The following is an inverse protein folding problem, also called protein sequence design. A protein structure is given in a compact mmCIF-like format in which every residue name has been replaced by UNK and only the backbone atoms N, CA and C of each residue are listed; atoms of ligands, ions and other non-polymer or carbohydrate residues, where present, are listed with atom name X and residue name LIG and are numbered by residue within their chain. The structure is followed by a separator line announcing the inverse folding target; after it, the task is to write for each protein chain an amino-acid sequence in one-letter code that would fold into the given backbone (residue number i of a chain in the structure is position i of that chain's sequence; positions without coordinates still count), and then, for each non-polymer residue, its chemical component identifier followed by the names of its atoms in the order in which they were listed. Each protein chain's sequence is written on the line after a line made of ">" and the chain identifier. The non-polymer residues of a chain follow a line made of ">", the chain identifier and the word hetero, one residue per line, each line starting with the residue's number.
data_IF_334578839816
#
_entry.id   IF_334578839816
#
_cell.length_a   1.000
_cell.length_b   1.000
_cell.length_c   1.000
_cell.angle_alpha   90.00
_cell.angle_beta   90.00
_cell.angle_gamma   90.00
#
_symmetry.space_group_name_H-M   'P 1'
#
loop_
_entity.id
_entity.type
_entity.pdbx_description
1 polymer ?
#
# COMPACT_ATOMS: atom_id res chain seq x y z
N UNK A 1 64.01 26.20 7.34
CA UNK A 1 63.28 26.62 6.10
C UNK A 1 62.16 26.10 6.26
N UNK A 2 60.96 26.75 6.64
CA UNK A 2 59.60 26.41 7.20
C UNK A 2 58.53 26.24 5.67
N UNK A 3 57.86 25.05 5.43
CA UNK A 3 56.75 24.93 4.16
C UNK A 3 55.73 24.80 4.90
N UNK A 4 54.99 25.88 4.98
CA UNK A 4 53.31 25.70 5.22
C UNK A 4 53.15 25.40 3.99
N UNK A 5 52.07 24.19 3.86
CA UNK A 5 51.19 23.81 2.83
C UNK A 5 49.49 23.91 2.97
N UNK A 6 48.78 24.71 2.33
CA UNK A 6 47.51 24.61 2.96
C UNK A 6 46.72 23.88 1.92
N UNK A 7 46.32 23.11 2.24
CA UNK A 7 44.99 22.33 1.18
C UNK A 7 43.96 22.76 1.29
N UNK A 8 43.63 23.35 0.17
CA UNK A 8 42.15 23.88 -0.08
C UNK A 8 41.39 22.58 -0.27
N UNK A 9 40.49 22.39 0.74
CA UNK A 9 38.97 21.14 0.35
C UNK A 9 38.02 21.87 -0.29
N UNK A 10 38.42 20.90 -2.24
CA UNK A 10 37.12 21.90 -2.96
C UNK A 10 35.81 20.80 -2.37
N UNK A 11 34.25 21.73 -1.43
CA UNK A 11 33.25 20.80 -1.33
C UNK A 11 32.15 21.15 -2.53
N UNK A 12 32.30 19.87 -3.56
CA UNK A 12 31.30 19.78 -4.41
C UNK A 12 29.96 19.93 -3.55
N UNK A 13 29.57 21.05 -3.87
CA UNK A 13 27.57 21.32 -3.49
C UNK A 13 26.98 20.57 -4.48
N UNK A 14 26.64 19.18 -4.59
CA UNK A 14 25.28 18.44 -5.02
C UNK A 14 23.86 19.27 -5.16
N UNK A 15 23.54 19.87 -5.85
CA UNK A 15 22.08 20.01 -6.01
C UNK A 15 20.99 19.21 -6.34
N UNK A 16 20.79 18.40 -5.28
CA UNK A 16 19.50 17.61 -5.06
C UNK A 16 18.25 18.81 -5.59
N UNK A 17 17.96 17.77 -7.02
CA UNK A 17 16.37 18.58 -7.18
C UNK A 17 15.21 17.92 -6.50
N UNK A 18 14.38 18.68 -6.01
CA UNK A 18 13.09 18.82 -5.53
C UNK A 18 12.63 16.94 -6.09
N UNK A 19 12.19 15.94 -5.70
CA UNK A 19 11.02 14.82 -5.93
C UNK A 19 10.17 15.75 -6.43
N UNK A 20 9.87 15.21 -8.10
CA UNK A 20 8.83 15.39 -8.30
C UNK A 20 7.30 14.40 -8.23
N UNK A 21 5.89 14.89 -7.47
CA UNK A 21 4.78 14.06 -7.21
C UNK A 21 3.90 14.23 -8.15
N UNK A 22 3.16 13.44 -8.51
CA UNK A 22 2.05 12.96 -9.26
C UNK A 22 1.12 12.53 -8.05
N UNK A 23 -0.50 12.86 -9.04
CA UNK A 23 -1.24 12.08 -8.67
C UNK A 23 -2.43 11.68 -9.70
N UNK A 24 -2.93 10.53 -9.64
CA UNK A 24 -3.48 10.06 -10.82
C UNK A 24 -4.62 9.83 -10.80
N UNK A 25 -6.00 9.96 -11.11
CA UNK A 25 -6.94 9.40 -11.30
C UNK A 25 -7.07 8.11 -11.16
N UNK A 26 -8.10 7.49 -10.34
CA UNK A 26 -8.61 6.13 -9.92
C UNK A 26 -9.11 5.71 -11.58
N UNK A 27 -8.56 4.33 -11.72
CA UNK A 27 -9.10 3.73 -12.93
C UNK A 27 -9.48 2.32 -12.46
N UNK A 28 -10.49 1.94 -12.91
CA UNK A 28 -11.09 0.60 -12.92
C UNK A 28 -10.41 -0.48 -13.12
N UNK A 29 -9.31 -0.24 -14.20
CA UNK A 29 -8.46 -0.80 -14.81
C UNK A 29 -7.75 -2.17 -14.16
N UNK A 30 -7.58 -2.08 -12.91
CA UNK A 30 -6.40 -2.61 -11.93
C UNK A 30 -7.50 -2.73 -10.85
N UNK A 31 -7.84 -3.56 -10.57
CA UNK A 31 -8.93 -3.57 -8.94
C UNK A 31 -8.17 -5.36 -9.03
N UNK A 32 -8.20 -5.14 -7.25
CA UNK A 32 -7.56 -6.24 -6.59
C UNK A 32 -8.89 -7.17 -5.89
N UNK A 33 -9.04 -8.53 -6.00
CA UNK A 33 -9.65 -9.87 -5.90
C UNK A 33 -9.36 -9.85 -4.13
N UNK A 34 -10.39 -9.63 -3.07
CA UNK A 34 -10.08 -9.88 -1.48
C UNK A 34 -10.56 -11.31 -1.34
N UNK A 35 -9.88 -12.53 -1.01
CA UNK A 35 -10.91 -13.48 -0.93
C UNK A 35 -9.93 -13.62 0.51
N UNK A 36 -10.81 -15.01 1.06
CA UNK A 36 -10.81 -15.66 2.41
C UNK A 36 -11.12 -14.67 3.67
N UNK A 37 -11.80 -13.05 3.28
CA UNK A 37 -11.75 -11.82 4.65
C UNK A 37 -12.61 -12.52 5.70
N UNK A 38 -12.02 -12.64 6.92
CA UNK A 38 -12.40 -12.32 7.93
C UNK A 38 -12.62 -11.11 9.07
N UNK A 39 -13.60 -11.11 9.46
CA UNK A 39 -12.82 -9.47 10.66
C UNK A 39 -14.22 -10.02 11.75
N UNK A 40 -13.44 -10.13 13.23
CA UNK A 40 -13.87 -10.23 14.29
C UNK A 40 -13.78 -8.94 15.29
N UNK A 41 -14.93 -8.47 15.57
CA UNK A 41 -14.42 -7.28 16.76
C UNK A 41 -15.09 -7.98 18.36
N UNK A 42 -14.74 -8.77 18.60
CA UNK A 42 -15.17 -8.76 20.07
C UNK A 42 -14.81 -7.83 20.82
N UNK A 43 -15.88 -7.01 21.95
CA UNK A 43 -15.34 -5.88 22.70
C UNK A 43 -15.11 -4.79 22.44
N UNK A 44 -13.90 -4.86 21.94
CA UNK A 44 -12.34 -3.69 22.22
C UNK A 44 -11.64 -3.97 20.63
N UNK A 45 -10.99 -5.55 20.50
CA UNK A 45 -10.13 -5.34 19.73
C UNK A 45 -10.55 -6.00 18.15
N UNK A 46 -11.20 -5.08 17.34
CA UNK A 46 -11.39 -5.99 15.97
C UNK A 46 -10.25 -6.02 15.44
N UNK A 47 -10.12 -7.30 14.59
CA UNK A 47 -9.48 -8.12 14.37
C UNK A 47 -9.41 -8.59 12.33
N UNK A 48 -8.52 -8.66 11.56
CA UNK A 48 -8.98 -8.66 10.56
C UNK A 48 -8.21 -9.61 9.87
N UNK A 49 -8.25 -10.87 8.84
CA UNK A 49 -7.20 -11.36 8.16
C UNK A 49 -8.12 -11.80 6.46
N UNK A 50 -7.32 -12.03 5.13
CA UNK A 50 -7.78 -12.17 4.45
C UNK A 50 -6.55 -12.35 3.09
N UNK A 51 -6.51 -12.81 2.24
CA UNK A 51 -5.80 -13.52 0.79
C UNK A 51 -6.01 -11.96 -0.11
N UNK A 52 -5.51 -11.24 -0.76
CA UNK A 52 -5.55 -10.21 -1.66
C UNK A 52 -4.69 -10.89 -2.74
N UNK A 53 -5.20 -10.53 -4.23
CA UNK A 53 -4.83 -10.63 -5.16
C UNK A 53 -5.19 -9.44 -6.69
N UNK A 54 -3.90 -8.95 -6.97
CA UNK A 54 -4.15 -8.05 -7.82
C UNK A 54 -3.40 -8.29 -9.43
N UNK A 55 -3.78 -8.94 -10.48
CA UNK A 55 -3.43 -9.08 -11.48
C UNK A 55 -2.62 -7.70 -12.32
N UNK A 56 -1.42 -8.36 -12.77
CA UNK A 56 -0.74 -7.90 -13.59
C UNK A 56 -1.31 -6.68 -15.07
N UNK A 57 -0.82 -5.78 -15.02
CA UNK A 57 -1.38 -4.52 -16.51
C UNK A 57 -0.22 -4.06 -16.83
N UNK A 58 0.64 -4.15 -18.11
CA UNK A 58 1.98 -4.12 -18.23
C UNK A 58 1.19 -2.85 -19.43
N UNK A 59 -0.22 -2.74 -19.93
CA UNK A 59 -0.72 -2.43 -21.29
C UNK A 59 -1.22 -0.52 -20.13
N UNK A 60 -0.95 -0.46 -19.19
CA UNK A 60 -1.94 0.72 -18.52
C UNK A 60 -0.42 1.48 -18.43
N UNK A 61 -0.34 2.61 -17.84
CA UNK A 61 0.00 3.69 -17.75
C UNK A 61 -0.24 4.44 -16.33
N UNK A 62 0.44 4.34 -15.31
CA UNK A 62 2.14 3.53 -15.24
C UNK A 62 1.59 2.12 -15.18
N UNK A 63 2.92 1.41 -15.48
CA UNK A 63 2.41 -0.26 -15.28
C UNK A 63 2.81 -0.86 -14.20
N UNK A 64 1.51 -1.90 -14.24
CA UNK A 64 0.94 -2.26 -12.86
C UNK A 64 2.08 -3.80 -12.61
N UNK A 65 2.25 -4.21 -11.47
CA UNK A 65 2.29 -5.16 -11.34
C UNK A 65 1.66 -6.28 -11.01
N UNK A 66 1.96 -7.50 -10.91
CA UNK A 66 0.95 -8.48 -10.24
C UNK A 66 1.63 -8.76 -8.31
N UNK A 67 0.90 -9.03 -7.98
CA UNK A 67 0.77 -9.35 -6.76
C UNK A 67 -0.38 -10.29 -5.78
N UNK A 68 -0.11 -11.48 -5.38
CA UNK A 68 -0.73 -12.02 -4.01
C UNK A 68 -0.07 -11.72 -2.75
N UNK A 69 -0.75 -11.43 -1.98
CA UNK A 69 -0.07 -11.38 -0.62
C UNK A 69 -1.14 -12.08 0.85
N UNK A 70 -0.90 -12.18 1.64
CA UNK A 70 -1.76 -12.33 3.16
C UNK A 70 -1.48 -11.10 4.06
N UNK A 71 -2.67 -11.11 4.33
CA UNK A 71 -2.84 -8.98 5.32
C UNK A 71 -3.44 -10.18 6.43
N UNK A 72 -3.14 -9.21 7.55
CA UNK A 72 -3.90 -9.78 8.89
C UNK A 72 -3.22 -8.46 9.81
N UNK A 73 -4.31 -8.06 10.48
CA UNK A 73 -4.08 -7.31 11.52
C UNK A 73 -4.90 -7.01 12.33
N UNK A 74 -4.70 -5.93 13.07
CA UNK A 74 -5.79 -5.60 14.28
C UNK A 74 -5.60 -4.00 14.59
N UNK A 75 -6.81 -3.74 15.82
CA UNK A 75 -7.17 -2.58 16.30
C UNK A 75 -7.50 -1.37 14.96
N UNK A 76 -8.77 -1.08 15.27
CA UNK A 76 -9.05 -0.15 14.15
C UNK A 76 -8.61 1.29 14.09
N UNK A 77 -8.66 2.20 13.07
CA UNK A 77 -7.76 2.86 13.22
C UNK A 77 -5.92 3.10 13.70
N UNK A 78 -5.29 1.95 13.74
CA UNK A 78 -3.66 1.52 13.94
C UNK A 78 -3.60 1.85 12.49
N UNK A 79 -1.95 1.85 12.79
CA UNK A 79 -1.02 1.68 11.62
C UNK A 79 -0.86 0.73 10.60
N UNK A 80 -0.53 1.13 9.38
CA UNK A 80 -0.69 0.45 8.74
C UNK A 80 0.32 -0.86 8.94
N UNK A 81 -0.13 -2.17 8.65
CA UNK A 81 0.26 -3.37 8.90
C UNK A 81 0.77 -4.25 7.58
N UNK A 82 2.26 -4.35 7.62
CA UNK A 82 2.79 -5.74 5.78
C UNK A 82 2.21 -6.48 5.71
N UNK A 83 1.58 -6.70 4.73
CA UNK A 83 1.05 -8.26 4.65
C UNK A 83 2.42 -8.74 4.26
N UNK A 84 2.06 -10.29 3.97
CA UNK A 84 2.83 -11.82 3.87
C UNK A 84 2.74 -11.41 2.07
N UNK A 85 3.79 -10.89 1.20
CA UNK A 85 3.69 -11.44 -0.36
C UNK A 85 4.21 -13.05 -0.38
N UNK A 86 2.85 -13.22 -1.06
CA UNK A 86 2.62 -15.27 -1.20
C UNK A 86 3.04 -15.93 -2.90
N UNK A 87 3.68 -14.67 -3.20
CA UNK A 87 3.93 -14.90 -4.75
C UNK A 87 5.23 -14.86 -5.18
N UNK A 88 5.65 -15.44 -6.49
CA UNK A 88 7.33 -15.81 -7.01
C UNK A 88 7.75 -14.47 -7.39
N UNK A 89 6.85 -13.27 -7.67
CA UNK A 89 7.26 -11.92 -8.74
C UNK A 89 8.45 -11.25 -8.06
N UNK A 90 9.39 -11.33 -9.03
CA UNK A 90 10.95 -10.28 -8.68
C UNK A 90 10.96 -8.82 -8.47
N UNK A 91 9.94 -7.80 -9.18
CA UNK A 91 9.72 -6.54 -8.75
C UNK A 91 9.79 -6.19 -7.39
N UNK A 92 10.02 -5.06 -6.95
CA UNK A 92 10.44 -4.69 -5.71
C UNK A 92 8.67 -3.57 -5.60
N UNK A 93 7.83 -4.42 -4.41
CA UNK A 93 7.03 -4.21 -3.93
C UNK A 93 6.72 -4.40 -2.47
N UNK A 94 5.43 -3.93 -1.88
CA UNK A 94 4.99 -4.08 -1.00
C UNK A 94 3.61 -4.23 -0.61
N UNK A 95 2.70 -4.80 0.18
CA UNK A 95 1.62 -4.96 -0.03
C UNK A 95 1.04 -4.34 1.96
N UNK A 96 0.70 -2.77 2.32
CA UNK A 96 0.27 -3.33 3.36
C UNK A 96 -1.64 -2.86 3.97
N UNK A 97 -1.86 -3.40 4.87
CA UNK A 97 -3.60 -2.70 4.96
C UNK A 97 -3.38 -2.62 6.78
N UNK A 98 -4.64 -1.86 6.92
CA UNK A 98 -5.49 -1.60 8.28
C UNK A 98 -7.03 -1.60 7.98
N UNK A 99 -7.64 -1.52 9.60
CA UNK A 99 -8.51 -1.12 9.74
C UNK A 99 -9.27 0.45 9.92
N UNK A 100 -9.61 1.15 9.34
CA UNK A 100 -10.52 1.97 9.33
C UNK A 100 -11.17 2.03 10.73
N UNK A 101 -11.20 3.11 11.14
CA UNK A 101 -12.05 3.71 12.48
C UNK A 101 -13.50 3.49 11.52
N UNK A 102 -14.48 2.62 12.47
CA UNK A 102 -15.85 3.19 12.34
C UNK A 102 -16.53 4.51 12.26
N UNK A 103 -17.20 4.19 11.36
CA UNK A 103 -17.85 5.78 11.44
C UNK A 103 -19.02 6.12 12.06
N UNK A 104 -19.02 5.17 12.72
CA UNK A 104 -20.47 5.09 14.15
C UNK A 104 -19.39 4.07 15.37
N UNK A 105 -19.42 5.18 16.20
CA UNK A 105 -18.77 4.67 17.91
C UNK A 105 -19.98 3.57 18.42
N UNK A 106 -21.24 3.08 17.73
CA UNK A 106 -21.81 2.40 18.75
C UNK A 106 -21.09 0.87 18.66
N UNK A 107 -21.50 0.49 20.20
CA UNK A 107 -20.72 -1.26 20.53
C UNK A 107 -21.28 -1.87 19.05
N UNK A 108 -22.55 -1.51 18.10
CA UNK A 108 -23.19 -2.27 17.27
C UNK A 108 -22.70 -1.95 16.08
N UNK A 109 -21.75 -1.56 15.62
CA UNK A 109 -21.12 -1.31 14.66
C UNK A 109 -20.93 -2.94 13.58
N UNK A 110 -21.69 -2.91 12.92
CA UNK A 110 -21.63 -4.52 11.90
C UNK A 110 -20.58 -4.36 10.73
N UNK A 111 -20.18 -2.91 10.66
CA UNK A 111 -19.40 -2.51 9.55
C UNK A 111 -17.99 -2.52 9.92
N UNK A 112 -17.17 -3.43 8.62
CA UNK A 112 -15.68 -3.31 9.15
C UNK A 112 -15.54 -1.97 7.82
N UNK A 113 -14.00 -1.72 7.87
CA UNK A 113 -13.81 -0.46 6.84
C UNK A 113 -12.07 -0.94 7.14
N UNK A 114 -11.91 -1.63 5.34
CA UNK A 114 -10.30 -1.63 5.41
C UNK A 114 -10.00 -0.79 4.24
N UNK A 115 -8.50 -0.46 4.37
CA UNK A 115 -7.69 0.49 3.39
C UNK A 115 -6.59 -0.83 3.41
N UNK A 116 -5.99 -0.53 1.85
CA UNK A 116 -4.94 -1.14 1.61
C UNK A 116 -3.83 -0.83 0.70
N UNK A 117 -2.73 -0.69 0.48
CA UNK A 117 -2.05 -0.06 -0.08
C UNK A 117 -1.16 -0.80 -0.42
N UNK A 118 -0.74 -0.84 -2.22
CA UNK A 118 0.13 -1.32 -2.27
C UNK A 118 1.43 -0.06 -3.11
N UNK A 119 2.74 -0.58 -2.65
CA UNK A 119 3.65 0.38 -3.41
C UNK A 119 4.85 -0.60 -4.01
N UNK A 120 4.93 0.04 -5.47
CA UNK A 120 6.04 -0.74 -5.88
C UNK A 120 7.08 0.09 -6.62
N UNK A 121 8.15 -0.28 -6.79
CA UNK A 121 9.17 0.72 -7.73
C UNK A 121 8.65 0.60 -9.22
N UNK A 122 8.75 1.55 -9.80
CA UNK A 122 7.74 1.51 -11.23
C UNK A 122 8.69 0.94 -12.27
N UNK A 123 8.10 -0.27 -13.09
CA UNK A 123 8.48 -0.94 -13.63
C UNK A 123 9.55 -0.93 -14.98
N UNK A 124 9.53 0.72 -15.40
CA UNK A 124 10.11 1.28 -16.35
C UNK A 124 11.29 2.08 -15.60
N UNK A 125 11.67 2.29 -14.41
CA UNK A 125 12.54 3.28 -14.14
C UNK A 125 12.70 2.81 -12.58
N UNK A 126 13.61 2.59 -12.24
CA UNK A 126 14.36 1.98 -10.71
C UNK A 126 14.30 3.48 -9.86
N UNK A 127 14.18 5.06 -10.84
CA UNK A 127 14.56 6.36 -9.26
C UNK A 127 12.70 6.02 -9.10
N UNK A 128 11.78 5.73 -9.37
CA UNK A 128 10.11 6.04 -9.48
C UNK A 128 10.13 4.94 -8.51
N UNK A 129 8.70 5.60 -7.90
CA UNK A 129 7.86 4.47 -7.27
C UNK A 129 6.18 5.17 -7.59
N UNK A 130 5.52 3.83 -6.94
CA UNK A 130 3.87 3.91 -7.23
C UNK A 130 3.26 3.41 -6.03
N UNK A 131 2.50 4.21 -5.27
CA UNK A 131 1.47 3.77 -4.68
C UNK A 131 0.23 3.71 -4.94
N UNK A 132 -0.79 2.88 -4.70
CA UNK A 132 -1.85 2.59 -4.73
C UNK A 132 -2.58 2.05 -3.71
N UNK A 133 -3.71 3.01 -3.14
CA UNK A 133 -4.65 2.53 -2.05
C UNK A 133 -5.74 2.72 -2.20
N UNK A 134 -6.41 1.57 -1.74
CA UNK A 134 -7.78 1.37 -1.89
C UNK A 134 -8.66 1.33 -0.56
N UNK A 135 -10.26 1.19 -1.14
CA UNK A 135 -10.86 1.18 0.18
C UNK A 135 -11.83 -0.20 0.02
N UNK A 136 -12.61 -0.65 1.02
CA UNK A 136 -13.80 -1.25 1.20
C UNK A 136 -14.40 -1.08 2.28
N UNK A 137 -16.18 -1.22 1.78
CA UNK A 137 -16.40 -1.42 2.81
C UNK A 137 -17.13 -2.78 2.90
N UNK A 138 -17.26 -3.37 4.22
CA UNK A 138 -17.32 -4.92 4.60
C UNK A 138 -18.45 -5.26 6.14
N UNK A 139 -18.49 -5.91 6.52
CA UNK A 139 -18.66 -6.36 7.80
C UNK A 139 -17.81 -7.23 8.60
N UNK A 140 -17.89 -7.16 9.51
CA UNK A 140 -17.72 -8.15 10.93
C UNK A 140 -18.13 -9.25 10.79
N UNK A 141 -17.52 -10.51 10.30
CA UNK A 141 -17.84 -12.14 10.14
C UNK A 141 -16.80 -13.07 10.45
N UNK A 142 -16.95 -14.12 10.72
CA UNK A 142 -16.62 -15.33 10.92
C UNK A 142 -16.21 -16.61 9.68
N UNK A 143 -17.51 -15.94 9.05
CA UNK A 143 -17.62 -16.93 7.63
C UNK A 143 -17.04 -15.80 6.68
N UNK A 144 -16.01 -16.49 6.10
CA UNK A 144 -15.27 -15.74 4.50
C UNK A 144 -15.90 -15.20 3.78
N UNK A 145 -15.95 -14.21 3.26
CA UNK A 145 -16.46 -13.56 1.97
C UNK A 145 -15.30 -12.87 1.31
N UNK A 146 -15.51 -12.90 -0.07
CA UNK A 146 -14.98 -12.47 -1.13
C UNK A 146 -15.18 -11.22 -1.73
N UNK A 147 -14.43 -9.97 -1.90
CA UNK A 147 -15.03 -8.83 -2.40
C UNK A 147 -14.04 -8.43 -3.78
N UNK A 148 -14.08 -6.87 -4.26
CA UNK A 148 -12.94 -6.52 -5.00
C UNK A 148 -12.92 -5.09 -4.21
N UNK A 149 -11.29 -5.25 -4.54
CA UNK A 149 -10.91 -3.53 -3.82
C UNK A 149 -10.34 -2.60 -5.48
N UNK A 150 -11.03 -1.36 -5.68
CA UNK A 150 -10.44 -0.58 -7.28
C UNK A 150 -9.23 0.34 -6.30
N UNK A 151 -8.64 0.88 -6.50
CA UNK A 151 -7.21 1.47 -5.87
C UNK A 151 -8.01 2.81 -6.49
N UNK A 152 -8.74 4.34 -5.13
CA UNK A 152 -9.11 5.35 -5.36
C UNK A 152 -7.99 6.76 -5.14
N UNK A 153 -6.80 6.17 -4.63
CA UNK A 153 -6.23 7.19 -4.68
C UNK A 153 -4.44 6.56 -5.14
N UNK A 154 -3.99 7.32 -6.14
CA UNK A 154 -2.97 7.16 -6.64
C UNK A 154 -1.96 8.49 -6.82
N UNK A 155 -0.96 7.94 -6.11
CA UNK A 155 0.40 8.88 -6.38
C UNK A 155 1.94 8.13 -6.52
N UNK A 156 2.35 9.27 -7.45
CA UNK A 156 3.84 8.84 -7.68
C UNK A 156 4.77 9.42 -7.38
N UNK A 157 6.19 9.42 -7.00
CA UNK A 157 7.30 9.89 -7.52
C UNK A 157 8.43 9.60 -7.77
N UNK A 158 9.07 10.51 -8.70
CA UNK A 158 10.00 10.64 -9.10
C UNK A 158 11.32 11.51 -9.07
#
# INVERSE_FOLDING_TARGET
>A
MQFSAVFATLVLAVSARPPTMMRLKATADYSWEVTEWTATCPNTTCKYDFKIHGTENLAGNPKKPGFTARCAGDIEGSPYRLCSLEDDETNTRRVASKLLPATSKSANSTTARIQVSLQYIDLDTDSSWWNYTGHATTRYTQTPLDFTITPDEIFGVA
#
